data_IF_018778429517
#
_entry.id   IF_018778429517
#
_cell.length_a   1.000
_cell.length_b   1.000
_cell.length_c   1.000
_cell.angle_alpha   90.00
_cell.angle_beta   90.00
_cell.angle_gamma   90.00
#
_symmetry.space_group_name_H-M   'P 1'
#
loop_
_entity.id
_entity.type
_entity.pdbx_description
1 polymer ?
#
# COMPACT_ATOMS: atom_id res chain seq x y z
N UNK A 1 12.64 -7.59 -18.02
CA UNK A 1 13.10 -8.11 -18.92
C UNK A 1 12.63 -9.44 -19.27
N UNK A 2 13.33 -10.32 -17.70
CA UNK A 2 13.19 -11.73 -17.47
C UNK A 2 11.67 -12.44 -17.79
N UNK A 3 10.50 -11.83 -17.65
CA UNK A 3 8.86 -12.13 -17.57
C UNK A 3 8.46 -12.14 -18.54
N UNK A 4 8.90 -10.87 -19.47
CA UNK A 4 8.77 -10.78 -20.77
C UNK A 4 9.47 -12.23 -22.23
N UNK A 5 10.50 -12.10 -21.31
CA UNK A 5 11.51 -13.08 -22.62
C UNK A 5 11.29 -14.48 -22.33
N UNK A 6 10.49 -14.69 -20.93
CA UNK A 6 10.05 -15.89 -20.66
C UNK A 6 8.75 -16.30 -20.96
N UNK A 7 7.29 -15.16 -21.45
CA UNK A 7 6.28 -14.91 -22.07
C UNK A 7 6.59 -15.08 -23.92
N UNK A 8 7.36 -14.51 -24.05
CA UNK A 8 7.96 -14.79 -25.44
C UNK A 8 8.78 -16.35 -25.70
N UNK A 9 9.62 -16.97 -24.95
CA UNK A 9 9.64 -18.27 -25.27
C UNK A 9 8.35 -19.31 -24.69
N UNK A 10 7.22 -19.31 -23.82
CA UNK A 10 6.22 -20.04 -23.70
C UNK A 10 5.40 -19.86 -25.16
N UNK A 11 5.06 -18.75 -25.84
CA UNK A 11 4.81 -18.39 -27.05
C UNK A 11 5.32 -18.55 -28.17
N UNK A 12 6.53 -18.78 -28.74
CA UNK A 12 7.37 -19.32 -29.85
C UNK A 12 7.89 -20.54 -29.36
N UNK A 13 8.17 -21.05 -28.65
CA UNK A 13 9.00 -22.39 -28.33
C UNK A 13 8.08 -23.14 -27.70
N UNK A 14 7.00 -22.99 -26.91
CA UNK A 14 6.43 -24.22 -26.09
C UNK A 14 6.87 -24.37 -25.06
N UNK A 15 7.92 -23.41 -24.52
CA UNK A 15 8.42 -23.73 -22.66
C UNK A 15 7.67 -23.51 -21.75
N UNK A 16 7.90 -23.46 -20.94
CA UNK A 16 7.20 -23.63 -19.34
C UNK A 16 7.38 -22.21 -18.98
N UNK A 17 6.24 -21.36 -18.48
CA UNK A 17 6.73 -19.83 -17.67
C UNK A 17 7.37 -20.58 -16.29
N UNK A 18 7.54 -21.53 -15.26
CA UNK A 18 8.91 -21.85 -14.47
C UNK A 18 9.68 -21.43 -14.81
N UNK A 19 9.84 -21.18 -16.14
CA UNK A 19 11.18 -20.56 -16.54
C UNK A 19 11.80 -19.18 -16.51
N UNK A 20 10.86 -18.42 -15.87
CA UNK A 20 10.67 -17.22 -15.59
C UNK A 20 11.75 -17.25 -14.14
N UNK A 21 10.96 -17.93 -13.27
CA UNK A 21 11.19 -18.12 -11.90
C UNK A 21 13.17 -18.94 -12.29
N UNK A 22 13.60 -19.29 -12.99
CA UNK A 22 14.50 -19.70 -12.84
C UNK A 22 15.33 -19.20 -13.13
N UNK A 23 15.16 -18.04 -14.26
CA UNK A 23 15.96 -16.46 -14.59
C UNK A 23 15.84 -15.67 -13.79
N UNK A 24 14.81 -15.64 -13.08
CA UNK A 24 15.12 -14.27 -11.83
C UNK A 24 15.80 -15.07 -10.66
N UNK A 25 15.91 -16.26 -10.38
CA UNK A 25 16.88 -16.41 -9.72
C UNK A 25 18.25 -16.34 -9.59
N UNK A 26 18.58 -16.79 -11.13
CA UNK A 26 19.82 -16.64 -11.96
C UNK A 26 20.31 -15.32 -12.19
N UNK A 27 19.66 -14.32 -12.11
CA UNK A 27 19.92 -12.58 -12.47
C UNK A 27 20.35 -12.46 -11.14
N UNK A 28 21.07 -11.30 -11.86
CA UNK A 28 21.89 -9.99 -11.01
C UNK A 28 20.79 -9.59 -9.92
N UNK A 29 19.04 -9.48 -10.46
CA UNK A 29 18.43 -8.61 -9.51
C UNK A 29 18.37 -9.70 -7.96
N UNK A 30 18.38 -11.06 -8.16
CA UNK A 30 18.30 -11.57 -7.03
C UNK A 30 19.80 -11.77 -6.15
N UNK A 31 20.84 -11.79 -7.13
CA UNK A 31 22.09 -11.47 -6.21
C UNK A 31 21.96 -9.75 -5.45
N UNK A 32 21.72 -9.06 -6.10
CA UNK A 32 21.39 -7.73 -5.28
C UNK A 32 20.62 -7.52 -4.24
N UNK A 33 19.45 -8.20 -3.95
CA UNK A 33 18.43 -8.12 -3.45
C UNK A 33 18.69 -9.27 -1.97
N UNK A 34 19.51 -10.65 -2.55
CA UNK A 34 20.21 -11.29 -1.22
C UNK A 34 21.22 -10.33 -0.58
N UNK A 35 22.00 -10.40 -1.01
CA UNK A 35 23.09 -9.02 -0.07
C UNK A 35 22.44 -7.80 0.47
N UNK A 36 21.42 -7.32 -0.04
CA UNK A 36 20.58 -5.98 0.33
C UNK A 36 19.35 -7.23 1.63
N UNK A 37 19.24 -7.90 1.73
CA UNK A 37 18.60 -8.44 2.42
C UNK A 37 18.05 -8.29 4.42
N UNK A 38 19.45 -8.25 4.53
CA UNK A 38 19.92 -8.15 6.19
C UNK A 38 19.36 -6.43 6.96
N UNK A 39 19.03 -5.47 5.31
CA UNK A 39 18.69 -4.08 6.08
C UNK A 39 17.85 -3.76 6.44
N UNK A 40 16.57 -4.32 6.49
CA UNK A 40 15.21 -4.09 7.11
C UNK A 40 15.36 -4.57 8.29
N UNK A 41 15.75 -5.96 8.74
CA UNK A 41 16.00 -6.80 9.69
C UNK A 41 17.28 -5.62 11.14
N UNK A 42 17.90 -5.04 10.20
CA UNK A 42 19.21 -3.86 11.19
C UNK A 42 17.77 -2.91 11.93
N UNK A 43 16.92 -2.70 11.27
CA UNK A 43 16.15 -1.76 12.48
C UNK A 43 16.00 -1.98 13.55
N UNK A 44 15.67 -3.24 13.76
CA UNK A 44 15.19 -4.23 15.13
C UNK A 44 16.46 -3.89 16.21
N UNK A 45 17.31 -3.31 15.87
CA UNK A 45 18.31 -2.89 16.71
C UNK A 45 18.67 -1.61 16.83
N UNK A 46 17.46 -0.20 16.05
CA UNK A 46 16.88 0.86 16.41
C UNK A 46 17.03 1.67 14.84
N UNK A 47 16.76 2.55 15.26
CA UNK A 47 16.65 4.09 14.80
C UNK A 47 17.84 4.93 14.09
N UNK A 48 18.67 4.87 14.80
CA UNK A 48 20.24 5.35 14.50
C UNK A 48 20.79 4.92 13.07
N UNK A 49 20.78 3.87 13.46
CA UNK A 49 21.79 2.81 12.55
C UNK A 49 20.82 2.72 10.92
N UNK A 50 19.33 2.59 11.38
CA UNK A 50 18.52 2.66 10.72
C UNK A 50 17.92 3.84 9.36
N UNK A 51 17.94 5.08 9.83
CA UNK A 51 17.54 6.01 9.32
C UNK A 51 19.08 6.67 8.44
N UNK A 52 19.85 6.45 8.79
CA UNK A 52 20.85 6.59 7.76
C UNK A 52 20.88 6.40 6.22
N UNK A 53 19.35 5.03 5.77
CA UNK A 53 19.53 5.21 4.75
C UNK A 53 18.14 5.37 4.01
N UNK A 54 17.20 5.95 4.30
CA UNK A 54 15.90 6.09 3.99
C UNK A 54 15.18 7.46 4.07
N UNK A 55 15.63 8.40 3.69
CA UNK A 55 14.96 9.78 3.52
C UNK A 55 14.77 10.15 1.69
N UNK A 56 14.07 10.26 1.48
CA UNK A 56 13.12 11.31 1.65
C UNK A 56 12.14 11.43 0.21
N UNK A 57 10.51 11.21 0.28
CA UNK A 57 9.82 11.66 -0.44
C UNK A 57 8.25 12.05 -0.33
N UNK A 58 7.59 13.23 -1.02
CA UNK A 58 6.49 13.61 -0.41
C UNK A 58 5.71 14.05 -2.02
N UNK A 59 4.52 13.55 -1.37
CA UNK A 59 3.61 13.61 -2.83
C UNK A 59 2.28 13.99 -2.96
N UNK A 60 2.09 14.65 -4.15
CA UNK A 60 0.46 15.65 -4.02
C UNK A 60 -0.15 15.56 -4.93
N UNK A 61 -1.28 15.10 -4.32
CA UNK A 61 -2.29 14.25 -5.21
C UNK A 61 -3.91 14.80 -5.56
N UNK A 62 -4.81 14.92 -6.57
CA UNK A 62 -6.10 15.05 -6.41
C UNK A 62 -7.15 13.78 -7.16
N UNK A 63 -8.24 14.07 -7.21
CA UNK A 63 -9.34 12.80 -7.75
C UNK A 63 -10.26 13.44 -7.75
N UNK A 64 -11.56 12.59 -8.67
CA UNK A 64 -13.03 13.30 -9.62
C UNK A 64 -13.86 13.18 -7.97
N UNK A 65 -14.66 13.78 -7.25
CA UNK A 65 -15.61 13.52 -6.50
C UNK A 65 -16.61 12.98 -6.52
N UNK A 66 -17.06 12.31 -7.37
CA UNK A 66 -18.06 11.76 -7.68
C UNK A 66 -18.18 10.14 -7.85
N UNK A 67 -17.25 9.42 -7.47
CA UNK A 67 -16.76 8.03 -7.45
C UNK A 67 -16.89 7.07 -6.27
N UNK A 68 -17.58 5.88 -6.30
CA UNK A 68 -17.92 4.84 -5.42
C UNK A 68 -16.20 4.85 -4.66
N UNK A 69 -16.73 4.48 -3.31
CA UNK A 69 -15.08 4.77 -2.81
C UNK A 69 -14.70 3.43 -2.53
N UNK A 70 -13.53 3.47 -3.37
CA UNK A 70 -12.75 1.94 -3.75
C UNK A 70 -11.93 1.32 -2.36
N UNK A 71 -11.99 2.11 -1.36
CA UNK A 71 -12.02 1.42 -0.23
C UNK A 71 -13.19 0.74 0.70
N UNK A 72 -13.18 -0.66 1.08
CA UNK A 72 -13.86 -1.08 1.61
C UNK A 72 -13.84 -1.77 2.89
N UNK A 73 -15.05 -1.48 4.06
CA UNK A 73 -14.63 -2.08 5.10
C UNK A 73 -15.82 -3.12 5.16
N UNK A 74 -14.59 -3.91 5.51
CA UNK A 74 -15.52 -5.49 5.60
C UNK A 74 -16.51 -5.40 6.54
N UNK A 75 -16.38 -4.76 7.64
CA UNK A 75 -17.52 -4.43 8.80
C UNK A 75 -17.27 -3.28 9.03
N UNK A 76 -18.36 -2.69 8.85
CA UNK A 76 -18.25 -1.00 9.31
C UNK A 76 -18.17 -0.56 10.91
N UNK A 77 -18.47 -1.58 11.77
CA UNK A 77 -18.37 -1.16 12.99
C UNK A 77 -17.09 -1.48 13.50
N UNK A 78 -15.93 -1.79 12.95
CA UNK A 78 -14.51 -2.51 13.33
C UNK A 78 -13.91 -0.83 13.81
N UNK A 79 -13.91 0.26 12.59
CA UNK A 79 -13.20 1.34 13.44
C UNK A 79 -13.94 1.86 14.73
N UNK A 80 -15.29 2.01 15.29
CA UNK A 80 -15.74 2.89 16.42
C UNK A 80 -15.79 1.33 17.43
N UNK A 81 -15.73 0.31 16.84
CA UNK A 81 -15.30 -0.55 18.37
C UNK A 81 -14.08 -1.00 18.38
N UNK A 82 -13.48 -1.17 17.79
CA UNK A 82 -11.97 -1.64 17.60
C UNK A 82 -10.38 -0.60 17.43
N UNK A 83 -10.68 0.00 16.44
CA UNK A 83 -9.98 0.31 16.01
C UNK A 83 -9.63 1.59 16.66
N UNK A 84 -10.50 2.64 16.96
CA UNK A 84 -10.58 3.90 17.75
C UNK A 84 -10.48 3.47 19.16
N UNK A 85 -11.14 2.50 20.03
CA UNK A 85 -10.75 2.85 21.61
C UNK A 85 -9.52 1.61 21.90
N UNK A 86 -8.90 1.13 21.06
CA UNK A 86 -8.01 0.09 21.53
C UNK A 86 -6.44 0.50 21.02
N UNK A 87 -6.45 1.20 19.92
CA UNK A 87 -5.34 1.63 19.11
C UNK A 87 -5.66 3.17 18.88
N UNK A 88 -6.73 3.87 18.85
CA UNK A 88 -6.69 5.29 19.11
C UNK A 88 -6.42 5.73 17.59
N UNK A 89 -7.11 4.75 16.88
CA UNK A 89 -7.88 5.42 15.47
C UNK A 89 -6.62 5.28 14.25
N UNK A 90 -5.30 4.37 14.38
CA UNK A 90 -4.13 3.91 13.33
C UNK A 90 -4.41 4.57 12.09
N UNK A 91 -5.24 4.09 11.29
CA UNK A 91 -5.98 4.54 10.02
C UNK A 91 -5.62 5.84 9.88
N UNK A 92 -6.18 6.99 10.70
CA UNK A 92 -5.86 8.62 10.40
C UNK A 92 -4.74 8.94 10.53
N UNK A 93 -3.86 7.83 10.95
CA UNK A 93 -2.11 8.35 10.90
C UNK A 93 -1.02 7.71 10.17
N UNK A 94 -1.41 6.43 9.77
CA UNK A 94 -0.46 5.72 8.90
C UNK A 94 -1.03 6.21 7.42
N UNK A 95 -1.96 6.66 7.41
CA UNK A 95 -2.46 6.96 6.01
C UNK A 95 -1.96 8.63 5.32
N UNK A 96 -1.20 8.39 4.73
CA UNK A 96 0.02 9.45 4.25
C UNK A 96 -0.85 10.23 3.59
N UNK A 97 -2.25 10.08 3.51
CA UNK A 97 -3.27 10.96 2.25
C UNK A 97 -4.45 11.46 3.28
N UNK A 98 -4.42 11.26 4.59
CA UNK A 98 -5.39 12.18 5.29
C UNK A 98 -6.75 11.11 4.81
N UNK A 99 -6.79 9.84 4.24
CA UNK A 99 -8.56 9.55 3.75
C UNK A 99 -9.37 8.91 4.98
N UNK A 100 -8.79 8.73 6.17
CA UNK A 100 -9.50 8.50 7.27
C UNK A 100 -9.54 9.59 8.19
N UNK A 101 -10.90 10.06 8.71
CA UNK A 101 -11.00 11.31 9.79
C UNK A 101 -12.18 10.58 10.35
N UNK A 102 -11.71 10.49 11.68
CA UNK A 102 -12.81 10.68 12.96
C UNK A 102 -13.49 12.40 13.39
N UNK A 103 -14.89 12.30 12.51
CA UNK A 103 -15.98 13.04 12.72
C UNK A 103 -16.97 12.91 13.63
N UNK A 104 -17.24 13.87 15.14
CA UNK A 104 -18.74 13.73 15.25
C UNK A 104 -19.78 13.78 14.86
N UNK A 105 -20.38 12.74 15.00
CA UNK A 105 -21.82 12.70 14.89
C UNK A 105 -22.82 13.70 15.47
N UNK A 106 -24.07 13.87 15.31
CA UNK A 106 -24.78 14.40 15.96
C UNK A 106 -25.21 14.16 17.52
N UNK A 107 -24.56 12.96 18.12
CA UNK A 107 -24.81 12.13 19.19
C UNK A 107 -23.35 12.66 19.67
N UNK A 108 -22.74 13.36 19.42
CA UNK A 108 -21.23 13.82 19.81
C UNK A 108 -20.58 12.72 19.83
N UNK A 109 -20.95 11.45 19.10
CA UNK A 109 -19.59 10.10 19.05
C UNK A 109 -18.98 10.25 17.63
N UNK A 110 -17.62 9.79 17.89
CA UNK A 110 -16.88 9.79 16.72
C UNK A 110 -17.18 9.00 15.64
N UNK A 111 -17.22 9.36 14.65
CA UNK A 111 -17.70 8.25 13.20
C UNK A 111 -15.97 8.35 12.33
N UNK A 112 -15.86 7.12 11.64
CA UNK A 112 -14.92 7.43 10.89
C UNK A 112 -15.99 7.71 9.35
N UNK A 113 -15.44 9.00 9.02
CA UNK A 113 -15.61 9.15 7.42
C UNK A 113 -14.40 8.92 6.64
N UNK A 114 -14.80 8.36 5.18
CA UNK A 114 -14.02 7.84 4.12
C UNK A 114 -13.53 9.25 3.29
N UNK A 115 -12.74 9.84 3.18
CA UNK A 115 -12.12 10.86 2.10
C UNK A 115 -11.42 10.39 1.05
N UNK A 116 -12.18 8.95 0.15
CA UNK A 116 -11.55 8.48 -0.69
C UNK A 116 -11.14 9.17 -1.78
N UNK A 117 -11.36 10.55 -2.49
CA UNK A 117 -11.02 11.32 -3.29
C UNK A 117 -9.09 11.37 -2.75
N UNK A 118 -9.00 11.81 -2.17
CA UNK A 118 -7.51 11.44 -1.82
C UNK A 118 -6.47 10.81 -1.31
N UNK A 119 -7.00 9.36 -2.29
CA UNK A 119 -6.46 8.08 -1.86
C UNK A 119 -5.30 7.74 -3.00
N UNK A 120 -3.90 8.07 -2.18
CA UNK A 120 -2.51 7.94 -2.61
C UNK A 120 -2.45 6.54 -3.79
N UNK A 121 -3.20 5.28 -3.27
CA UNK A 121 -2.73 3.94 -3.88
C UNK A 121 -2.15 3.08 -3.23
N UNK A 122 -1.18 3.76 -2.03
CA UNK A 122 0.15 3.04 -1.79
C UNK A 122 -0.17 2.11 -0.55
N UNK A 123 -1.35 1.32 -0.67
CA UNK A 123 -1.44 0.16 -0.12
C UNK A 123 -1.74 -0.05 1.30
N UNK A 124 -0.77 0.85 2.38
CA UNK A 124 -0.94 0.82 3.42
C UNK A 124 -2.15 0.84 4.14
N UNK A 125 -3.29 1.15 3.83
CA UNK A 125 -4.05 0.52 5.15
C UNK A 125 -4.73 -0.74 4.79
N UNK A 126 -4.55 -1.23 3.57
CA UNK A 126 -4.95 -2.41 3.40
C UNK A 126 -3.95 -3.55 4.13
N UNK A 127 -2.75 -2.92 4.24
CA UNK A 127 -1.81 -3.48 4.78
C UNK A 127 -1.29 -3.27 6.57
N UNK A 128 -1.80 -1.90 7.47
CA UNK A 128 -1.33 -1.71 8.35
C UNK A 128 -2.54 -2.17 9.43
N UNK A 129 -4.13 -1.84 8.70
CA UNK A 129 -4.92 -2.33 9.79
C UNK A 129 -4.99 -3.02 10.93
N UNK A 130 -5.11 -2.91 11.76
CA UNK A 130 -4.70 -3.71 13.13
C UNK A 130 -5.56 -5.22 13.45
N UNK A 131 -6.60 -4.94 12.00
CA UNK A 131 -7.92 -6.00 12.03
C UNK A 131 -7.97 -6.65 10.70
N UNK A 132 -7.02 -6.01 9.74
CA UNK A 132 -7.57 -6.85 8.02
C UNK A 132 -8.75 -6.43 7.97
N UNK A 133 -9.43 -5.61 7.95
CA UNK A 133 -10.71 -5.22 7.81
C UNK A 133 -10.92 -4.11 6.36
N UNK A 134 -10.00 -3.21 6.38
CA UNK A 134 -9.79 -2.62 5.20
C UNK A 134 -9.44 -3.42 4.15
N UNK A 135 -10.62 -3.33 2.79
CA UNK A 135 -9.91 -3.28 1.62
C UNK A 135 -9.61 -2.79 0.28
N UNK A 136 -8.88 -2.59 -0.16
CA UNK A 136 -8.46 -1.59 -0.98
C UNK A 136 -8.71 -2.05 -2.62
N UNK A 137 -9.58 -2.23 -3.16
CA UNK A 137 -9.81 -1.78 -4.69
C UNK A 137 -9.50 -1.41 -5.80
N UNK A 138 -9.03 -1.55 -6.90
CA UNK A 138 -8.81 -0.60 -7.98
C UNK A 138 -10.63 0.51 -8.61
N UNK A 139 -9.53 1.84 -8.26
CA UNK A 139 -10.76 2.57 -8.51
C UNK A 139 -11.05 2.60 -9.63
N UNK A 140 -11.97 3.53 -10.56
CA UNK A 140 -12.39 3.66 -12.12
C UNK A 140 -10.68 4.31 -12.62
N UNK A 141 -10.40 3.94 -14.12
CA UNK A 141 -9.43 4.30 -14.38
C UNK A 141 -9.20 5.62 -15.34
N UNK A 142 -8.08 5.74 -14.57
CA UNK A 142 -7.73 7.80 -14.61
C UNK A 142 -7.79 8.24 -13.62
N UNK A 143 -8.37 7.42 -12.34
CA UNK A 143 -7.80 7.99 -10.81
C UNK A 143 -6.60 7.80 -10.58
N UNK A 144 -6.42 8.33 -9.13
CA UNK A 144 -5.38 7.92 -8.40
C UNK A 144 -3.91 9.55 -8.94
N UNK A 145 -2.83 9.31 -7.87
CA UNK A 145 -1.61 10.34 -8.04
C UNK A 145 -1.30 10.71 -9.44
N UNK A 146 -1.20 11.67 -10.09
CA UNK A 146 -0.59 12.57 -11.15
C UNK A 146 0.78 12.53 -11.17
N UNK A 147 1.74 11.52 -10.79
CA UNK A 147 3.45 11.89 -11.00
C UNK A 147 3.73 12.20 -12.62
N UNK A 148 3.98 13.41 -12.41
CA UNK A 148 4.24 14.03 -13.29
C UNK A 148 5.91 13.82 -14.17
N UNK A 149 6.92 13.73 -13.13
CA UNK A 149 8.11 13.13 -12.84
C UNK A 149 8.75 13.00 -11.03
N UNK A 150 8.40 11.50 -11.08
CA UNK A 150 9.20 11.13 -10.01
C UNK A 150 10.59 10.02 -10.47
#
# INVERSE_FOLDING_TARGET
MLAAEATFGVLHEGLNLETYWDALQNSWIWEELYRARNYRPAFEHGLIPGLAISALEQSNTNHEHDQPAHLRLRNPKIPELVNLPDYAGPESRYCPARVYEYNPDEKSQLKLQINAQNCLHCKACDIKDPKQNIEWTVPEGGGGPGYSVM
#
